data_IF_664848763857
#
_entry.id   IF_664848763857
#
_cell.length_a   1.000
_cell.length_b   1.000
_cell.length_c   1.000
_cell.angle_alpha   90.00
_cell.angle_beta   90.00
_cell.angle_gamma   90.00
#
_symmetry.space_group_name_H-M   'P 1'
#
loop_
_entity.id
_entity.type
_entity.pdbx_description
1 polymer ?
#
# COMPACT_ATOMS: atom_id res chain seq x y z
N UNK A 1 -40.43 -87.91 -33.64
CA UNK A 1 -39.97 -87.55 -32.42
C UNK A 1 -40.00 -85.87 -32.41
N UNK A 2 -40.65 -84.93 -32.71
CA UNK A 2 -40.02 -83.77 -33.47
C UNK A 2 -41.42 -82.96 -32.54
N UNK A 3 -40.64 -82.16 -31.53
CA UNK A 3 -41.87 -81.23 -30.62
C UNK A 3 -40.65 -80.25 -30.78
N UNK A 4 -40.83 -78.92 -31.64
CA UNK A 4 -41.74 -78.05 -31.67
C UNK A 4 -40.72 -76.92 -30.63
N UNK A 5 -40.81 -75.80 -31.53
CA UNK A 5 -40.35 -74.47 -31.10
C UNK A 5 -41.50 -73.66 -31.05
N UNK A 6 -41.52 -73.45 -29.81
CA UNK A 6 -42.36 -72.12 -29.60
C UNK A 6 -42.12 -70.83 -28.86
N UNK A 7 -42.38 -70.17 -29.95
CA UNK A 7 -42.08 -68.99 -29.67
C UNK A 7 -42.23 -67.80 -28.40
N UNK A 8 -41.95 -67.25 -28.23
CA UNK A 8 -42.33 -66.27 -27.09
C UNK A 8 -43.00 -64.83 -27.57
N UNK A 9 -43.88 -64.91 -27.06
CA UNK A 9 -44.80 -64.06 -27.27
C UNK A 9 -44.20 -62.50 -27.89
N UNK A 10 -44.35 -61.53 -28.69
CA UNK A 10 -44.15 -60.10 -28.91
C UNK A 10 -44.29 -59.40 -27.52
N UNK A 11 -44.92 -59.49 -26.38
CA UNK A 11 -45.46 -58.51 -25.32
C UNK A 11 -44.05 -59.24 -24.41
N UNK A 12 -43.98 -60.55 -24.63
CA UNK A 12 -42.77 -61.23 -23.80
C UNK A 12 -41.53 -60.85 -24.15
N UNK A 13 -40.73 -61.24 -25.36
CA UNK A 13 -40.16 -59.90 -26.13
C UNK A 13 -39.69 -58.65 -26.02
N UNK A 14 -40.90 -57.52 -25.96
CA UNK A 14 -40.81 -56.70 -25.60
C UNK A 14 -40.38 -56.21 -24.23
N UNK A 15 -40.91 -57.16 -22.98
CA UNK A 15 -40.71 -56.99 -21.33
C UNK A 15 -38.94 -57.48 -21.87
N UNK A 16 -38.64 -58.47 -21.93
CA UNK A 16 -36.80 -59.32 -21.91
C UNK A 16 -36.12 -57.63 -22.74
N UNK A 17 -36.59 -56.94 -23.67
CA UNK A 17 -36.17 -56.08 -24.20
C UNK A 17 -36.00 -54.33 -23.36
N UNK A 18 -37.22 -54.10 -22.81
CA UNK A 18 -37.55 -53.03 -21.19
C UNK A 18 -36.69 -53.35 -20.25
N UNK A 19 -36.40 -54.88 -19.93
CA UNK A 19 -35.57 -55.53 -18.76
C UNK A 19 -34.32 -54.96 -18.23
N UNK A 20 -33.68 -53.93 -19.31
CA UNK A 20 -31.97 -53.58 -18.72
C UNK A 20 -31.68 -52.59 -19.19
N UNK A 21 -32.91 -51.51 -18.72
CA UNK A 21 -32.61 -50.04 -18.50
C UNK A 21 -32.12 -50.22 -17.02
N UNK A 22 -31.05 -50.24 -16.70
CA UNK A 22 -30.52 -49.85 -15.50
C UNK A 22 -30.90 -48.18 -15.20
N UNK A 23 -31.19 -47.90 -14.13
CA UNK A 23 -31.69 -46.30 -13.94
C UNK A 23 -30.08 -45.49 -14.00
N UNK A 24 -29.88 -44.76 -14.86
CA UNK A 24 -29.67 -43.87 -15.80
C UNK A 24 -29.16 -43.04 -14.25
N UNK A 25 -28.77 -43.25 -13.54
CA UNK A 25 -28.34 -42.74 -12.18
C UNK A 25 -27.25 -41.51 -13.32
N UNK A 26 -27.88 -40.65 -13.39
CA UNK A 26 -27.09 -39.19 -14.15
C UNK A 26 -26.70 -38.68 -12.35
N UNK A 27 -25.52 -38.52 -12.11
CA UNK A 27 -24.64 -38.43 -11.19
C UNK A 27 -24.37 -36.84 -11.14
N UNK A 28 -25.25 -36.26 -10.74
CA UNK A 28 -25.35 -34.76 -10.72
C UNK A 28 -24.04 -34.26 -10.42
N UNK A 29 -22.69 -33.62 -10.84
CA UNK A 29 -21.63 -33.48 -10.31
C UNK A 29 -21.89 -32.76 -9.33
N UNK A 30 -21.65 -32.92 -8.12
CA UNK A 30 -22.00 -31.99 -7.25
C UNK A 30 -20.16 -31.04 -6.72
N UNK A 31 -20.43 -30.11 -7.09
CA UNK A 31 -19.33 -29.16 -7.35
C UNK A 31 -17.94 -29.25 -6.19
N UNK A 32 -17.01 -29.37 -6.74
CA UNK A 32 -15.83 -29.92 -6.17
C UNK A 32 -15.26 -28.85 -5.62
N UNK A 33 -15.84 -28.83 -4.55
CA UNK A 33 -15.23 -27.51 -3.61
C UNK A 33 -13.52 -27.51 -3.49
N UNK A 34 -13.13 -28.63 -3.19
CA UNK A 34 -11.35 -28.70 -3.32
C UNK A 34 -10.49 -28.21 -5.07
N UNK A 35 -11.53 -28.35 -5.93
CA UNK A 35 -11.03 -28.22 -7.59
C UNK A 35 -11.16 -26.55 -7.35
N UNK A 36 -12.97 -25.85 -6.98
CA UNK A 36 -12.73 -24.72 -6.71
C UNK A 36 -11.62 -23.87 -5.94
N UNK A 37 -11.77 -24.34 -4.76
CA UNK A 37 -10.50 -23.30 -4.09
C UNK A 37 -9.25 -23.35 -4.60
N UNK A 38 -9.10 -24.82 -5.14
CA UNK A 38 -7.36 -24.30 -5.77
C UNK A 38 -8.00 -23.46 -7.13
N UNK A 39 -8.27 -23.45 -8.03
CA UNK A 39 -8.35 -22.61 -9.31
C UNK A 39 -8.80 -21.17 -8.76
N UNK A 40 -9.81 -21.35 -7.83
CA UNK A 40 -9.89 -19.51 -7.26
C UNK A 40 -8.92 -19.05 -6.91
N UNK A 41 -8.30 -19.86 -5.79
CA UNK A 41 -6.87 -19.50 -5.45
C UNK A 41 -5.61 -19.04 -6.25
N UNK A 42 -5.75 -20.03 -7.43
CA UNK A 42 -4.35 -19.72 -9.13
C UNK A 42 -4.95 -18.12 -9.52
N UNK A 43 -6.64 -18.22 -9.63
CA UNK A 43 -6.45 -16.68 -10.55
C UNK A 43 -6.17 -15.62 -9.52
N UNK A 44 -7.04 -15.90 -8.28
CA UNK A 44 -6.35 -14.92 -7.35
C UNK A 44 -4.83 -14.57 -7.53
N UNK A 45 -4.10 -15.12 -7.30
CA UNK A 45 -2.74 -15.35 -7.23
C UNK A 45 -2.18 -14.45 -8.58
N UNK A 46 -2.89 -14.66 -9.50
CA UNK A 46 -2.85 -13.95 -10.82
C UNK A 46 -3.37 -12.28 -10.83
N UNK A 47 -4.17 -12.23 -9.98
CA UNK A 47 -4.56 -10.72 -10.27
C UNK A 47 -3.76 -9.97 -9.32
N UNK A 48 -3.32 -10.92 -7.73
CA UNK A 48 -2.31 -10.55 -6.60
C UNK A 48 -0.85 -9.95 -7.68
N UNK A 49 -0.53 -11.10 -8.30
CA UNK A 49 1.01 -10.33 -9.38
C UNK A 49 0.41 -9.36 -10.23
N UNK A 50 -0.36 -9.42 -10.76
CA UNK A 50 -0.62 -8.00 -11.84
C UNK A 50 -1.10 -6.42 -10.98
N UNK A 51 -1.96 -6.44 -9.68
CA UNK A 51 -2.14 -5.55 -9.36
C UNK A 51 -1.11 -5.12 -8.45
N UNK A 52 -0.12 -5.92 -7.98
CA UNK A 52 1.05 -5.81 -7.11
C UNK A 52 2.03 -4.77 -7.98
N UNK A 53 2.27 -5.60 -9.37
CA UNK A 53 3.39 -4.78 -10.23
C UNK A 53 2.95 -3.47 -10.64
N UNK A 54 1.43 -3.36 -10.99
CA UNK A 54 1.01 -1.86 -11.13
C UNK A 54 1.03 -1.22 -9.44
N UNK A 55 0.91 -1.44 -9.23
CA UNK A 55 1.45 -0.63 -8.09
C UNK A 55 2.60 -0.34 -7.86
N UNK A 56 3.33 -1.31 -7.98
CA UNK A 56 5.06 -1.41 -7.68
C UNK A 56 5.32 -0.11 -8.73
N UNK A 57 4.84 0.07 -9.55
CA UNK A 57 5.19 1.13 -11.20
C UNK A 57 4.52 2.09 -10.81
N UNK A 58 3.13 2.04 -9.86
CA UNK A 58 2.26 3.69 -9.80
C UNK A 58 3.32 4.96 -9.28
N UNK A 59 2.99 5.79 -9.61
CA UNK A 59 3.54 6.95 -9.05
C UNK A 59 3.21 7.33 -7.84
N UNK A 60 3.76 8.09 -6.59
CA UNK A 60 3.10 8.67 -5.36
C UNK A 60 2.25 8.91 -5.51
N UNK A 61 1.42 9.04 -4.18
CA UNK A 61 -0.35 9.29 -4.09
C UNK A 61 -0.67 10.65 -4.60
N UNK A 62 0.18 11.65 -4.28
CA UNK A 62 0.68 13.09 -4.37
C UNK A 62 0.58 12.91 -5.87
N UNK A 63 1.43 12.56 -6.92
CA UNK A 63 1.75 13.28 -8.15
C UNK A 63 0.41 12.49 -8.72
N UNK A 64 -0.15 11.30 -8.54
CA UNK A 64 -1.05 10.15 -9.35
C UNK A 64 -2.00 11.13 -9.33
N UNK A 65 -2.74 11.66 -8.14
CA UNK A 65 -4.19 12.87 -7.82
C UNK A 65 -3.87 14.04 -8.48
N UNK A 66 -2.72 14.66 -8.43
CA UNK A 66 -2.38 15.78 -9.22
C UNK A 66 -2.51 15.89 -10.60
N UNK A 67 -2.41 14.90 -11.27
CA UNK A 67 -1.81 14.10 -12.76
C UNK A 67 -3.33 13.80 -13.17
N UNK A 68 -3.86 13.28 -12.58
CA UNK A 68 -4.83 12.26 -13.06
C UNK A 68 -4.74 11.02 -13.49
N UNK A 69 -3.70 10.27 -12.90
CA UNK A 69 -2.66 9.31 -13.89
C UNK A 69 -4.04 8.09 -13.32
N UNK A 70 -4.28 7.70 -14.72
CA UNK A 70 -5.01 6.27 -14.44
C UNK A 70 -4.20 5.29 -15.68
N UNK A 71 -4.38 4.15 -15.44
CA UNK A 71 -4.22 2.51 -15.82
C UNK A 71 -5.61 2.02 -16.23
N UNK A 72 -5.33 1.61 -17.61
CA UNK A 72 -6.12 1.22 -18.58
C UNK A 72 -7.86 1.39 -17.95
N UNK A 73 -8.07 2.11 -17.82
CA UNK A 73 -9.02 3.06 -17.34
C UNK A 73 -9.13 2.97 -15.43
N UNK A 74 -8.65 2.49 -14.43
CA UNK A 74 -8.69 2.86 -13.30
C UNK A 74 -7.35 3.96 -12.44
N UNK A 75 -7.90 4.41 -11.94
CA UNK A 75 -6.73 5.33 -11.21
C UNK A 75 -6.08 4.69 -9.85
N UNK A 76 -5.08 4.54 -9.28
CA UNK A 76 -4.38 4.59 -8.59
C UNK A 76 -5.36 4.40 -7.43
N UNK A 77 -5.96 4.57 -6.59
CA UNK A 77 -6.85 4.22 -5.18
C UNK A 77 -7.82 3.09 -5.78
N UNK A 78 -7.96 3.08 -7.32
CA UNK A 78 -9.09 1.80 -7.57
C UNK A 78 -8.29 0.45 -7.60
N UNK A 79 -6.92 0.78 -8.46
CA UNK A 79 -6.17 -0.45 -8.12
C UNK A 79 -5.40 -1.15 -6.86
N UNK A 80 -5.57 0.05 -5.62
CA UNK A 80 -4.92 -0.37 -4.45
C UNK A 80 -6.33 -1.03 -3.66
N UNK A 81 -7.57 -0.97 -3.85
CA UNK A 81 -8.69 -1.21 -3.85
C UNK A 81 -8.84 -2.67 -4.25
N UNK A 82 -8.71 -2.67 -5.48
CA UNK A 82 -8.64 -4.16 -6.43
C UNK A 82 -7.77 -5.48 -5.58
N UNK A 83 -6.38 -5.17 -5.09
CA UNK A 83 -5.37 -4.91 -4.90
C UNK A 83 -5.94 -5.47 -3.10
N UNK A 84 -6.29 -5.07 -2.69
CA UNK A 84 -6.49 -5.53 -1.11
C UNK A 84 -7.88 -5.97 -1.19
N UNK A 85 -9.01 -5.99 -1.71
CA UNK A 85 -9.64 -6.98 -1.45
C UNK A 85 -9.50 -8.17 -2.35
N UNK A 86 -8.59 -8.35 -3.39
CA UNK A 86 -8.34 -9.98 -3.99
C UNK A 86 -7.23 -10.49 -2.70
N UNK A 87 -6.53 -9.23 -1.70
CA UNK A 87 -5.88 -10.35 -0.98
C UNK A 87 -6.47 -10.73 0.51
N UNK A 88 -7.71 -10.10 0.79
CA UNK A 88 -8.14 -11.01 1.85
C UNK A 88 -8.99 -11.96 1.40
N UNK A 89 -9.27 -12.03 -0.13
CA UNK A 89 -10.11 -13.32 -0.58
C UNK A 89 -8.54 -14.53 -0.86
N UNK A 90 -7.62 -14.01 -1.59
CA UNK A 90 -6.63 -14.90 -1.48
C UNK A 90 -6.29 -16.12 -0.42
N UNK A 91 -6.63 -14.82 0.95
CA UNK A 91 -6.21 -15.06 2.23
C UNK A 91 -7.68 -16.35 3.24
N UNK A 92 -8.48 -15.90 2.43
CA UNK A 92 -9.38 -16.66 2.98
C UNK A 92 -9.72 -18.04 2.21
N UNK A 93 -9.52 -17.50 1.35
CA UNK A 93 -8.78 -19.29 -0.19
C UNK A 93 -7.57 -20.18 0.18
N UNK A 94 -6.98 -19.40 1.00
CA UNK A 94 -5.40 -19.73 1.84
C UNK A 94 -5.81 -20.62 2.65
N UNK A 95 -6.51 -19.84 3.78
CA UNK A 95 -7.01 -21.03 4.95
C UNK A 95 -7.66 -22.09 4.37
N UNK A 96 -8.61 -21.78 3.32
CA UNK A 96 -9.64 -22.75 3.17
C UNK A 96 -8.92 -23.99 2.81
N UNK A 97 -7.99 -23.37 1.62
CA UNK A 97 -6.96 -24.42 0.87
C UNK A 97 -5.85 -25.38 1.98
N UNK A 98 -5.59 -24.77 3.10
CA UNK A 98 -5.13 -25.41 3.91
C UNK A 98 -6.03 -26.18 4.70
N UNK A 99 -7.12 -26.01 5.50
CA UNK A 99 -8.12 -26.82 5.98
C UNK A 99 -8.43 -27.91 5.31
N UNK A 100 -8.91 -27.65 3.85
CA UNK A 100 -9.29 -28.72 2.79
C UNK A 100 -8.24 -30.16 2.81
N UNK A 101 -6.90 -29.32 3.18
CA UNK A 101 -5.71 -30.40 2.35
C UNK A 101 -4.63 -30.64 3.79
N UNK A 102 -5.25 -30.43 5.03
CA UNK A 102 -4.92 -30.24 6.12
C UNK A 102 -4.15 -31.58 6.41
N UNK A 103 -5.12 -32.39 6.16
CA UNK A 103 -4.62 -34.37 6.52
C UNK A 103 -3.21 -34.79 5.71
N UNK A 104 -3.20 -34.23 4.10
CA UNK A 104 -1.95 -34.03 3.49
C UNK A 104 -1.10 -33.69 3.77
N UNK A 105 -1.21 -32.12 3.98
CA UNK A 105 0.14 -31.88 4.83
C UNK A 105 0.83 -32.60 6.03
N UNK A 106 -0.31 -32.73 6.72
CA UNK A 106 0.56 -33.64 8.18
C UNK A 106 0.97 -34.62 7.80
N UNK A 107 0.65 -35.56 6.87
CA UNK A 107 1.09 -36.79 5.79
C UNK A 107 2.45 -36.10 5.54
N UNK A 108 2.79 -35.10 4.68
CA UNK A 108 3.65 -34.41 4.46
C UNK A 108 4.77 -34.63 5.51
N UNK A 109 4.56 -33.69 6.75
CA UNK A 109 5.27 -34.01 7.80
C UNK A 109 5.52 -34.71 8.90
N UNK A 110 4.42 -36.04 8.82
CA UNK A 110 4.43 -36.88 9.52
C UNK A 110 5.74 -38.33 9.19
N UNK A 111 5.43 -38.28 7.55
CA UNK A 111 5.74 -39.58 6.96
C UNK A 111 7.46 -39.80 6.96
N UNK A 112 7.88 -40.64 8.08
CA UNK A 112 8.92 -41.60 7.92
C UNK A 112 9.35 -42.65 6.91
N UNK A 113 8.29 -43.06 6.32
CA UNK A 113 8.76 -44.08 5.05
C UNK A 113 8.62 -43.72 3.83
N UNK A 114 8.59 -42.44 3.81
CA UNK A 114 9.18 -42.25 1.88
C UNK A 114 11.04 -41.89 2.56
N UNK A 115 11.78 -42.77 1.57
CA UNK A 115 12.86 -43.13 1.26
C UNK A 115 13.08 -41.94 0.27
N UNK A 116 14.26 -41.13 0.52
CA UNK A 116 14.64 -40.11 -0.42
C UNK A 116 15.10 -38.87 0.50
N UNK A 117 14.45 -37.79 0.98
CA UNK A 117 14.59 -36.69 1.49
C UNK A 117 14.08 -36.41 3.30
N UNK A 118 15.02 -36.30 4.13
CA UNK A 118 14.57 -35.75 4.97
C UNK A 118 13.85 -34.33 4.75
N UNK A 119 12.24 -34.70 4.98
CA UNK A 119 11.82 -33.37 4.96
C UNK A 119 11.46 -32.59 5.58
N UNK A 120 12.18 -32.77 7.08
CA UNK A 120 12.72 -31.53 7.79
C UNK A 120 13.54 -30.19 7.05
N UNK A 121 14.76 -31.09 6.35
CA UNK A 121 15.57 -30.22 5.87
C UNK A 121 14.64 -29.18 4.59
N UNK A 122 13.83 -29.80 4.26
CA UNK A 122 12.93 -28.70 2.96
C UNK A 122 12.10 -27.82 3.93
N UNK A 123 11.64 -28.11 5.14
CA UNK A 123 10.94 -27.33 5.90
C UNK A 123 11.96 -26.03 6.30
N UNK A 124 13.05 -26.27 6.66
CA UNK A 124 14.11 -25.54 7.46
C UNK A 124 14.54 -24.77 6.45
N UNK A 125 14.84 -25.13 5.79
CA UNK A 125 14.77 -24.11 4.14
C UNK A 125 13.72 -23.16 3.87
N UNK A 126 12.68 -24.01 3.77
CA UNK A 126 11.76 -22.95 3.51
C UNK A 126 11.53 -21.77 4.27
N UNK A 127 11.69 -22.40 5.81
CA UNK A 127 11.70 -21.29 6.68
C UNK A 127 12.59 -20.00 6.96
N UNK A 128 13.93 -20.54 6.16
CA UNK A 128 14.99 -19.77 6.10
C UNK A 128 14.76 -19.01 4.74
N UNK A 129 14.20 -19.07 3.48
CA UNK A 129 13.64 -18.48 2.96
C UNK A 129 13.05 -17.26 3.26
N UNK A 130 11.89 -17.51 4.20
CA UNK A 130 11.12 -17.08 4.47
C UNK A 130 11.09 -15.96 5.60
N UNK A 131 12.40 -16.39 6.32
CA UNK A 131 13.33 -15.38 8.12
C UNK A 131 13.75 -14.42 6.79
N UNK A 132 14.16 -14.84 5.63
CA UNK A 132 15.44 -13.76 4.87
C UNK A 132 14.49 -12.93 4.21
N UNK A 133 13.23 -13.30 3.50
CA UNK A 133 12.44 -12.40 3.07
C UNK A 133 11.67 -11.44 3.97
N UNK A 134 11.61 -11.90 5.20
CA UNK A 134 11.42 -10.61 6.39
C UNK A 134 12.17 -9.73 6.50
N UNK A 135 12.74 -10.72 6.60
CA UNK A 135 14.51 -9.48 7.58
C UNK A 135 15.57 -8.84 6.64
N UNK A 136 15.08 -9.53 5.16
CA UNK A 136 16.36 -8.40 4.38
C UNK A 136 15.78 -7.37 4.07
N UNK A 137 14.66 -6.86 3.93
CA UNK A 137 13.90 -5.49 3.49
C UNK A 137 13.91 -4.57 5.27
N UNK A 138 14.12 -5.44 6.13
CA UNK A 138 14.39 -4.55 7.32
C UNK A 138 16.01 -4.23 8.04
N UNK A 139 16.31 -5.13 7.73
CA UNK A 139 17.68 -4.62 7.26
C UNK A 139 18.36 -4.02 6.33
N UNK A 140 17.72 -3.97 5.45
CA UNK A 140 18.40 -3.43 3.94
C UNK A 140 19.31 -4.13 3.08
N UNK A 141 19.06 -5.29 3.33
CA UNK A 141 20.28 -6.01 2.46
C UNK A 141 19.91 -6.56 1.71
N UNK A 142 20.85 -6.39 -0.04
CA UNK A 142 20.55 -6.75 -0.82
C UNK A 142 19.69 -8.19 -0.99
N UNK A 143 19.07 -8.79 -2.59
CA UNK A 143 18.59 -8.01 -3.24
C UNK A 143 17.21 -6.88 -2.69
N UNK A 144 17.10 -7.39 -2.01
CA UNK A 144 15.60 -6.23 -1.32
C UNK A 144 15.79 -4.88 -0.99
N UNK A 145 17.12 -3.78 -0.56
CA UNK A 145 17.61 -3.00 -0.94
C UNK A 145 17.64 -2.39 -2.50
N UNK A 146 17.82 -3.24 -3.16
CA UNK A 146 18.09 -3.08 -4.72
C UNK A 146 16.78 -2.66 -5.27
N UNK A 147 15.89 -3.67 -4.78
CA UNK A 147 14.31 -3.21 -5.44
C UNK A 147 14.02 -2.22 -4.62
N UNK A 148 13.45 -1.82 -3.40
CA UNK A 148 13.36 -0.67 -3.24
C UNK A 148 13.81 0.63 -3.67
N UNK A 149 15.08 0.74 -4.01
CA UNK A 149 15.74 1.59 -4.61
C UNK A 149 15.20 2.27 -6.23
N UNK A 150 15.21 0.71 -7.02
CA UNK A 150 14.02 0.60 -8.11
C UNK A 150 12.99 1.45 -8.35
N UNK A 151 12.48 0.78 -7.14
CA UNK A 151 10.55 1.43 -7.11
C UNK A 151 10.94 2.69 -6.57
N UNK A 152 11.79 3.35 -5.66
CA UNK A 152 12.12 4.97 -5.88
C UNK A 152 12.73 5.46 -6.71
N UNK A 153 13.54 5.09 -7.82
CA UNK A 153 13.80 5.37 -8.87
C UNK A 153 12.50 5.96 -10.20
N UNK A 154 11.83 4.52 -10.20
CA UNK A 154 10.57 4.45 -10.97
C UNK A 154 9.54 6.12 -10.50
N UNK A 155 9.43 6.02 -8.88
CA UNK A 155 8.67 6.97 -8.27
C UNK A 155 9.18 8.52 -8.84
N UNK A 156 10.93 8.61 -8.38
CA UNK A 156 11.51 9.86 -9.00
C UNK A 156 11.61 9.99 -10.21
N UNK A 157 11.49 9.38 -11.40
CA UNK A 157 10.97 9.43 -13.09
C UNK A 157 9.38 10.55 -12.92
N UNK A 158 8.86 9.67 -12.41
CA UNK A 158 7.50 10.32 -12.34
C UNK A 158 7.25 11.81 -11.89
N UNK A 159 7.84 12.19 -11.25
CA UNK A 159 8.08 13.27 -10.12
C UNK A 159 9.14 14.54 -11.26
N UNK A 160 10.34 13.73 -12.01
CA UNK A 160 10.87 14.54 -12.61
C UNK A 160 10.13 15.02 -14.63
N UNK A 161 9.79 13.93 -15.15
CA UNK A 161 9.19 13.60 -16.05
C UNK A 161 7.85 14.36 -16.49
N UNK A 162 7.29 15.14 -15.21
CA UNK A 162 6.32 15.75 -16.07
C UNK A 162 6.72 16.81 -16.12
N UNK A 163 6.32 17.18 -17.96
CA UNK A 163 7.12 18.03 -18.50
C UNK A 163 6.93 19.54 -18.04
N UNK A 164 5.07 19.45 -17.86
CA UNK A 164 5.40 21.01 -18.19
C UNK A 164 5.35 21.16 -16.36
N UNK A 165 5.97 22.56 -16.55
CA UNK A 165 6.56 22.64 -15.05
C UNK A 165 5.40 22.93 -13.57
N UNK A 166 4.32 22.34 -14.05
CA UNK A 166 3.17 22.26 -13.23
C UNK A 166 2.85 21.00 -12.29
N UNK A 167 3.29 19.87 -12.91
CA UNK A 167 3.25 18.97 -12.58
C UNK A 167 3.95 18.04 -11.06
N UNK A 168 4.75 19.37 -10.25
CA UNK A 168 4.76 19.34 -9.52
C UNK A 168 3.66 20.11 -8.61
N UNK A 169 2.92 19.82 -7.78
CA UNK A 169 2.11 20.14 -6.80
C UNK A 169 2.89 21.22 -6.24
N UNK A 170 2.20 22.77 -5.94
CA UNK A 170 2.68 23.45 -4.79
C UNK A 170 2.91 23.05 -3.42
N UNK A 171 2.13 22.09 -3.02
CA UNK A 171 1.99 21.67 -2.02
C UNK A 171 1.74 19.75 -1.75
N UNK A 172 2.11 19.03 -0.76
CA UNK A 172 1.28 17.80 -0.63
C UNK A 172 0.00 17.66 -1.07
N UNK A 173 -1.07 17.35 -1.45
CA UNK A 173 -2.29 16.76 -1.43
C UNK A 173 -2.76 18.52 -1.72
N UNK A 174 -2.05 18.86 -2.77
CA UNK A 174 -2.84 20.44 -3.32
C UNK A 174 -4.22 20.30 -4.12
N UNK A 175 -4.52 18.96 -4.29
CA UNK A 175 -5.88 18.66 -5.24
C UNK A 175 -6.93 19.04 -4.27
N UNK A 176 -6.74 18.38 -2.48
CA UNK A 176 -7.29 18.37 -1.23
C UNK A 176 -7.86 19.83 -1.19
N UNK A 177 -6.95 20.94 -1.51
CA UNK A 177 -7.36 22.26 -1.12
C UNK A 177 -8.24 23.04 -1.56
N UNK A 178 -8.85 23.64 -0.94
CA UNK A 178 -9.77 24.48 -1.38
C UNK A 178 -9.08 26.23 -2.12
N UNK A 179 -10.20 26.84 -3.06
CA UNK A 179 -8.97 27.79 -3.93
C UNK A 179 -8.46 28.80 -3.10
N UNK A 180 -9.05 29.16 -1.56
CA UNK A 180 -8.66 29.90 -0.89
C UNK A 180 -7.40 29.64 -0.35
N UNK A 181 -7.57 28.07 0.08
CA UNK A 181 -6.03 27.94 1.04
C UNK A 181 -4.96 27.40 -0.38
N UNK A 182 -5.43 27.16 -1.71
CA UNK A 182 -4.45 27.14 -3.08
C UNK A 182 -4.03 28.69 -2.83
N UNK A 183 -4.93 29.67 -3.06
CA UNK A 183 -4.32 31.00 -3.19
C UNK A 183 -3.18 31.44 -2.44
N UNK A 184 -3.30 31.27 -0.93
CA UNK A 184 -2.53 31.33 0.33
C UNK A 184 -1.22 30.98 0.27
N UNK A 185 -1.09 29.51 -0.64
CA UNK A 185 -0.17 28.40 -0.64
C UNK A 185 0.52 28.95 -2.00
N UNK A 186 -0.08 30.14 -2.39
CA UNK A 186 0.66 30.57 -4.16
C UNK A 186 0.80 32.25 -4.02
N UNK A 187 0.69 32.93 -2.57
CA UNK A 187 0.97 34.14 -2.19
C UNK A 187 0.12 35.09 -3.15
N UNK A 188 -1.43 34.44 -3.51
CA UNK A 188 -1.99 35.20 -4.87
C UNK A 188 -3.30 35.16 -3.64
N UNK A 189 -4.19 36.64 -4.09
CA UNK A 189 -5.31 36.68 -3.47
C UNK A 189 -6.56 36.11 -3.94
N UNK A 190 -6.91 34.86 -3.47
CA UNK A 190 -8.27 34.35 -3.90
C UNK A 190 -9.50 34.89 -4.77
N UNK A 191 -9.31 36.30 -4.91
CA UNK A 191 -9.65 37.00 -6.14
C UNK A 191 -9.00 37.06 -7.21
N UNK A 192 -7.35 37.43 -7.06
CA UNK A 192 -6.25 36.66 -8.42
C UNK A 192 -7.19 35.49 -8.99
N UNK A 193 -6.87 34.68 -8.05
CA UNK A 193 -6.59 32.83 -8.88
C UNK A 193 -8.48 32.91 -9.06
N UNK A 194 -9.84 33.30 -8.87
CA UNK A 194 -10.93 33.40 -9.20
C UNK A 194 -11.40 33.91 -10.55
N UNK A 195 -10.51 35.21 -10.79
CA UNK A 195 -10.61 35.49 -11.44
C UNK A 195 -9.46 35.28 -13.15
N UNK A 196 -8.31 34.46 -12.52
CA UNK A 196 -7.79 34.01 -13.92
C UNK A 196 -8.52 32.46 -14.17
N UNK A 197 -9.15 31.57 -13.38
CA UNK A 197 -9.83 30.95 -13.50
C UNK A 197 -11.53 31.13 -14.18
N UNK A 198 -12.08 31.96 -13.66
CA UNK A 198 -13.27 32.54 -14.52
C UNK A 198 -13.49 33.18 -16.24
N UNK A 199 -11.81 33.99 -16.52
CA UNK A 199 -11.42 34.17 -17.77
C UNK A 199 -11.28 33.04 -18.62
N UNK A 200 -10.82 31.59 -18.01
CA UNK A 200 -10.70 30.54 -18.65
C UNK A 200 -11.78 29.27 -18.63
N UNK A 201 -12.78 30.01 -18.15
CA UNK A 201 -14.39 29.64 -18.12
C UNK A 201 -14.39 28.31 -17.05
N UNK A 202 -14.00 28.33 -16.32
CA UNK A 202 -14.29 27.36 -14.90
C UNK A 202 -15.29 28.79 -14.15
N UNK A 203 -16.34 27.60 -13.57
CA UNK A 203 -17.04 27.94 -12.30
C UNK A 203 -16.39 27.70 -11.13
N UNK A 204 -16.12 29.38 -10.46
CA UNK A 204 -15.58 29.70 -9.56
C UNK A 204 -16.14 30.46 -8.25
N UNK A 205 -18.03 30.07 -8.49
CA UNK A 205 -18.81 31.08 -7.80
C UNK A 205 -18.55 30.79 -6.54
N UNK A 206 -18.43 29.05 -5.56
CA UNK A 206 -18.13 28.47 -4.52
C UNK A 206 -16.41 28.39 -4.42
N UNK A 207 -16.16 29.03 -3.46
CA UNK A 207 -14.47 29.38 -2.84
C UNK A 207 -14.46 27.88 -2.18
N UNK A 208 -15.08 27.41 -1.38
CA UNK A 208 -15.16 26.25 -0.58
C UNK A 208 -14.87 25.09 -1.36
N UNK A 209 -14.97 25.21 -2.48
CA UNK A 209 -14.70 23.87 -3.58
C UNK A 209 -13.01 23.72 -3.67
N UNK A 210 -12.76 22.16 -3.46
CA UNK A 210 -11.65 21.85 -3.65
C UNK A 210 -11.13 22.13 -4.95
N UNK A 211 -9.58 21.84 -5.51
CA UNK A 211 -9.12 22.16 -6.34
C UNK A 211 -9.12 21.42 -7.44
N UNK A 212 -9.65 20.08 -7.16
CA UNK A 212 -9.68 18.56 -7.78
C UNK A 212 -11.41 18.62 -8.33
N UNK A 213 -12.33 18.99 -6.99
CA UNK A 213 -13.74 19.42 -7.98
C UNK A 213 -13.70 20.36 -9.33
N UNK A 214 -13.04 21.48 -8.67
CA UNK A 214 -13.11 22.54 -9.93
C UNK A 214 -12.72 21.95 -11.24
N UNK A 215 -11.67 21.38 -10.60
CA UNK A 215 -10.89 20.49 -12.12
C UNK A 215 -11.99 19.45 -12.95
N UNK A 216 -12.48 18.98 -12.34
CA UNK A 216 -13.57 17.69 -12.48
C UNK A 216 -14.55 18.34 -13.26
N UNK A 217 -15.05 19.29 -13.13
CA UNK A 217 -16.40 20.41 -13.56
C UNK A 217 -16.02 20.47 -15.02
N UNK A 218 -14.38 20.49 -15.65
CA UNK A 218 -14.45 20.63 -17.08
C UNK A 218 -13.85 19.45 -17.62
N UNK A 219 -13.47 18.21 -16.93
CA UNK A 219 -12.91 16.73 -16.98
C UNK A 219 -11.41 17.62 -17.30
N UNK A 220 -11.10 17.77 -16.65
CA UNK A 220 -9.61 18.56 -16.58
C UNK A 220 -8.53 17.85 -15.24
N UNK A 221 -7.42 17.97 -15.30
CA UNK A 221 -6.59 17.41 -14.09
C UNK A 221 -6.40 18.63 -12.79
N UNK A 222 -6.11 18.45 -11.67
CA UNK A 222 -5.82 19.26 -10.77
C UNK A 222 -4.29 20.06 -11.33
N UNK A 223 -3.11 19.47 -12.01
CA UNK A 223 -2.78 19.77 -12.69
C UNK A 223 -2.55 20.91 -13.92
N UNK A 224 -3.46 20.73 -14.56
CA UNK A 224 -3.69 21.30 -15.87
C UNK A 224 -4.74 22.63 -15.40
N UNK A 225 -5.24 22.70 -14.22
CA UNK A 225 -6.20 23.81 -13.78
C UNK A 225 -5.37 25.18 -13.29
N UNK A 226 -4.31 24.56 -12.49
CA UNK A 226 -3.22 25.23 -12.20
C UNK A 226 -2.03 25.73 -13.00
N UNK A 227 -2.24 25.20 -14.65
CA UNK A 227 -1.43 25.57 -15.45
C UNK A 227 -1.58 26.87 -15.67
N UNK A 228 -3.37 27.13 -15.90
CA UNK A 228 -4.19 28.38 -16.32
C UNK A 228 -3.68 29.50 -14.92
N UNK A 229 -3.78 29.18 -13.75
CA UNK A 229 -3.25 30.17 -13.17
C UNK A 229 -1.94 30.43 -12.94
N UNK A 230 -0.85 29.68 -13.68
CA UNK A 230 0.80 30.26 -13.61
C UNK A 230 0.76 30.84 -15.16
N UNK A 231 0.30 30.40 -16.10
CA UNK A 231 0.06 31.52 -17.40
C UNK A 231 -0.51 32.89 -17.06
N UNK A 232 -1.30 33.30 -16.34
CA UNK A 232 -2.02 34.68 -15.61
C UNK A 232 -1.02 35.10 -14.94
N UNK A 233 -0.29 34.54 -14.09
CA UNK A 233 0.85 35.10 -13.10
C UNK A 233 2.08 34.10 -13.08
N UNK A 234 2.85 34.90 -14.20
CA UNK A 234 3.98 33.97 -14.12
C UNK A 234 5.09 33.80 -12.99
N UNK A 235 4.92 35.09 -12.09
CA UNK A 235 5.18 35.40 -10.11
C UNK A 235 4.93 33.75 -9.58
N UNK A 236 3.79 33.01 -10.14
CA UNK A 236 3.89 31.90 -9.45
C UNK A 236 4.30 30.24 -9.85
N UNK A 237 5.59 31.11 -10.74
CA UNK A 237 6.19 29.64 -11.22
C UNK A 237 7.34 29.31 -11.07
N UNK A 238 7.62 29.75 -9.61
CA UNK A 238 8.41 29.39 -8.79
C UNK A 238 8.53 28.68 -7.45
N UNK A 239 7.46 27.99 -7.40
CA UNK A 239 6.66 27.83 -6.36
C UNK A 239 6.60 26.18 -5.80
N UNK A 240 7.37 25.43 -7.46
CA UNK A 240 7.80 23.97 -6.96
C UNK A 240 9.16 23.95 -6.89
N UNK A 241 9.90 24.67 -6.30
CA UNK A 241 11.55 25.02 -6.20
C UNK A 241 11.83 25.65 -4.33
N UNK A 242 10.43 25.92 -4.21
CA UNK A 242 11.12 26.44 -2.26
C UNK A 242 10.97 24.64 -1.62
N UNK A 243 11.70 23.78 -2.05
CA UNK A 243 12.18 22.72 -0.99
C UNK A 243 13.89 22.73 -1.19
N UNK A 244 14.65 23.47 -1.93
CA UNK A 244 15.85 23.57 -2.54
C UNK A 244 16.04 25.11 -1.75
N UNK A 245 16.50 25.70 -0.58
CA UNK A 245 16.76 26.63 -0.43
C UNK A 245 16.74 27.66 -0.75
N UNK A 246 15.65 28.62 -0.09
CA UNK A 246 15.31 29.92 -0.07
C UNK A 246 15.83 30.30 1.27
N UNK A 247 17.04 30.60 1.58
CA UNK A 247 17.32 31.66 2.83
C UNK A 247 17.64 33.01 1.95
N UNK A 248 17.22 34.29 2.46
CA UNK A 248 18.16 35.37 2.04
C UNK A 248 17.07 36.14 1.11
N UNK A 249 15.70 36.30 1.86
CA UNK A 249 15.09 37.83 0.92
C UNK A 249 15.66 38.87 2.34
N UNK A 250 16.16 39.93 2.36
CA UNK A 250 16.31 40.71 2.73
C UNK A 250 17.42 42.15 1.66
N UNK A 251 16.68 43.00 1.33
CA UNK A 251 16.56 44.58 1.16
C UNK A 251 17.65 45.52 -0.08
N UNK A 252 17.08 46.04 -0.50
CA UNK A 252 17.34 47.40 -1.27
C UNK A 252 18.50 47.80 -2.11
N UNK A 253 17.64 48.92 -2.95
CA UNK A 253 18.20 49.44 -4.13
C UNK A 253 19.80 50.24 -3.47
N UNK A 254 20.36 50.08 -4.97
CA UNK A 254 20.80 51.36 -5.83
C UNK A 254 22.81 51.05 -6.30
N UNK A 255 22.57 51.61 -7.48
CA UNK A 255 23.87 52.33 -7.65
C UNK A 255 25.28 51.12 -8.59
N UNK A 256 24.75 51.13 -9.54
CA UNK A 256 26.06 52.21 -10.78
C UNK A 256 27.75 51.23 -10.49
N UNK A 257 28.33 50.99 -11.27
CA UNK A 257 29.62 50.52 -11.65
C UNK A 257 30.84 49.91 -11.24
N UNK A 258 30.33 48.97 -12.47
CA UNK A 258 32.86 48.72 -13.06
C UNK A 258 33.54 47.42 -11.99
N UNK A 259 34.02 46.65 -13.26
CA UNK A 259 34.89 46.22 -13.29
C UNK A 259 35.79 45.04 -12.58
N UNK A 260 36.23 43.05 -13.02
CA UNK A 260 37.11 43.06 -12.90
C UNK A 260 37.75 42.03 -11.67
N UNK A 261 37.84 40.62 -12.73
CA UNK A 261 39.06 39.64 -11.82
C UNK A 261 38.63 38.51 -11.26
N UNK A 262 38.48 37.46 -11.88
CA UNK A 262 39.25 36.14 -11.47
C UNK A 262 39.81 35.68 -10.34
N UNK A 263 38.92 34.17 -10.03
CA UNK A 263 39.61 33.39 -9.02
C UNK A 263 39.42 31.86 -9.32
N UNK A 264 39.99 30.92 -9.59
CA UNK A 264 40.01 29.56 -9.23
C UNK A 264 39.86 29.10 -8.06
N UNK A 265 39.32 28.13 -7.61
CA UNK A 265 39.53 27.41 -6.56
C UNK A 265 38.05 26.03 -6.11
N UNK A 266 39.27 24.97 -6.83
CA UNK A 266 38.87 23.54 -6.55
C UNK A 266 38.88 22.95 -4.99
N UNK A 267 37.66 22.02 -4.39
CA UNK A 267 37.59 21.46 -3.30
C UNK A 267 36.66 20.42 -3.30
N UNK A 268 37.11 19.18 -3.73
CA UNK A 268 36.32 18.20 -3.05
C UNK A 268 36.30 17.96 -1.56
N UNK A 269 34.99 17.53 -0.99
CA UNK A 269 34.54 16.99 0.08
C UNK A 269 34.35 16.14 0.86
N UNK A 270 34.45 14.93 1.09
CA UNK A 270 33.69 13.90 1.78
C UNK A 270 32.97 14.29 3.04
N UNK A 271 31.96 14.12 3.18
CA UNK A 271 31.31 14.17 4.44
C UNK A 271 30.44 13.05 5.16
N UNK A 272 31.20 11.99 5.61
CA UNK A 272 30.60 11.27 6.69
C UNK A 272 29.86 12.12 8.07
N UNK A 273 28.50 11.84 7.88
CA UNK A 273 28.39 12.91 9.23
C UNK A 273 27.63 11.90 10.43
N UNK A 274 27.51 11.59 10.94
CA UNK A 274 26.88 10.64 12.08
C UNK A 274 26.34 11.66 13.24
N UNK A 275 25.14 11.59 13.26
CA UNK A 275 24.58 12.60 14.27
C UNK A 275 23.37 11.83 15.27
N UNK A 276 24.25 11.80 16.96
CA UNK A 276 23.03 11.23 18.02
C UNK A 276 22.50 12.67 18.47
N UNK A 277 21.11 12.40 18.62
CA UNK A 277 20.52 13.34 19.25
C UNK A 277 20.01 12.90 20.30
N UNK A 278 20.50 13.41 21.97
CA UNK A 278 19.85 13.00 22.92
C UNK A 278 19.30 14.01 23.59
N UNK A 279 17.68 13.98 23.25
CA UNK A 279 16.71 14.94 23.76
C UNK A 279 16.30 14.52 25.59
N UNK A 280 17.00 15.83 26.45
CA UNK A 280 16.77 15.36 27.78
C UNK A 280 15.54 16.27 28.13
N UNK A 281 14.74 15.12 29.27
CA UNK A 281 13.71 15.34 30.08
C UNK A 281 14.22 15.81 31.18
N UNK A 282 13.55 16.96 32.22
CA UNK A 282 14.38 17.65 33.49
C UNK A 282 13.47 16.57 34.58
N UNK A 283 14.29 16.07 35.66
CA UNK A 283 13.92 15.51 36.93
C UNK A 283 15.06 15.96 38.00
N UNK A 284 14.27 17.22 38.56
CA UNK A 284 14.65 17.93 39.96
C UNK A 284 14.35 16.67 40.89
N UNK A 285 15.54 16.72 42.05
CA UNK A 285 15.34 16.08 43.23
C UNK A 285 16.52 14.78 43.74
N UNK A 286 17.35 15.76 44.64
CA UNK A 286 18.18 15.50 45.49
C UNK A 286 17.80 14.84 46.37
N UNK A 287 18.72 13.55 47.58
CA UNK A 287 18.53 13.20 48.84
C UNK A 287 18.66 11.55 49.00
N UNK A 288 19.38 10.71 48.93
CA UNK A 288 20.56 11.29 50.18
C UNK A 288 20.47 10.04 51.39
N UNK A 289 21.56 9.08 51.34
CA UNK A 289 21.40 8.13 52.05
C UNK A 289 22.16 7.93 53.44
N UNK A 290 21.76 7.26 54.03
CA UNK A 290 22.16 6.53 55.29
C UNK A 290 21.59 5.34 55.99
N UNK A 291 21.46 4.43 56.37
CA UNK A 291 22.88 3.94 57.22
C UNK A 291 21.92 3.50 58.43
N UNK A 292 21.77 1.79 58.61
CA UNK A 292 21.35 1.93 59.90
C UNK A 292 20.61 0.34 60.11
N UNK A 293 21.73 -0.63 60.72
CA UNK A 293 21.52 -1.35 61.48
C UNK A 293 20.59 -1.82 62.52
N UNK A 294 19.88 -2.98 62.93
CA UNK A 294 19.48 -2.98 64.35
C UNK A 294 18.39 -3.72 64.82
N UNK A 295 18.13 -5.18 64.93
CA UNK A 295 17.45 -5.83 66.01
C UNK A 295 16.32 -5.39 66.28
N UNK A 296 15.60 -6.56 66.73
CA UNK A 296 14.55 -7.01 67.37
C UNK A 296 13.58 -7.01 67.45
N UNK A 297 12.01 -7.67 67.24
CA UNK A 297 12.38 -9.02 68.00
C UNK A 297 10.70 -8.92 68.74
N UNK A 298 10.23 -10.26 68.49
CA UNK A 298 8.65 -10.66 69.62
C UNK A 298 7.05 -10.17 69.40
N UNK A 299 6.57 -11.22 69.26
CA UNK A 299 5.54 -10.97 70.18
C UNK A 299 3.87 -11.08 69.98
N UNK A 300 3.68 -11.45 69.48
CA UNK A 300 2.31 -11.60 70.36
C UNK A 300 0.39 -11.10 70.13
N UNK A 301 -0.12 -11.63 69.91
CA UNK A 301 -1.76 -11.02 70.16
C UNK A 301 -2.42 -10.78 69.16
N UNK A 302 -3.44 -11.53 68.56
CA UNK A 302 -4.68 -11.79 68.97
C UNK A 302 -5.70 -11.10 69.43
N UNK A 303 -6.76 -11.07 68.64
CA UNK A 303 -8.44 -10.19 68.98
C UNK A 303 -9.18 -10.02 67.82
N UNK A 304 -10.06 -10.86 67.15
CA UNK A 304 -11.45 -10.94 67.95
C UNK A 304 -12.08 -9.83 67.50
N UNK A 305 -13.24 -9.88 66.86
CA UNK A 305 -14.35 -9.21 67.13
C UNK A 305 -14.85 -8.72 65.51
N UNK A 306 -16.05 -8.89 65.04
CA UNK A 306 -17.39 -9.45 65.40
C UNK A 306 -17.72 -7.54 65.29
N UNK A 307 -18.57 -7.51 64.20
CA UNK A 307 -20.12 -7.67 64.31
C UNK A 307 -20.74 -6.01 64.26
N UNK A 308 -21.57 -5.81 63.33
CA UNK A 308 -22.85 -4.64 63.55
C UNK A 308 -22.72 -3.57 62.81
N UNK A 309 -23.37 -3.84 61.39
CA UNK A 309 -24.75 -3.92 60.71
C UNK A 309 -25.05 -2.32 61.67
N UNK A 310 -25.08 -1.45 60.73
CA UNK A 310 -26.48 -0.26 60.97
C UNK A 310 -26.31 0.18 59.09
#
# INVERSE_FOLDING_TARGET
MSQNTSTLSPIEQLRAAAGSGKPVTTTSKVFGLRAFTSMLLSVSFLVLCVSGIVLFLTPRGRVANWTGWTLLGLDKHEWSSLHVNNSILFIIMAATHLVLNWSVLMRYLKNKKVPGIHKWKELTVALGVAGLCVAGPIFSVPPFSSLMAFNDEVKDYWEQDNTSGSANPPVAHAEELTLAELADHIFLTSDQVSTALASNGYDVTNTSLTVAEIAEQKQQTPSELFDVIREEYPESRGWGRIGAKSEDHDTASFGEEAEHAGGFGGGGGFGRGQGQGGGRGPGRGMGGGQGGMGRGGGGGGRGAGLGGEL
#
